data_IF_829239659317
#
_entry.id   IF_829239659317
#
_cell.length_a   1.000
_cell.length_b   1.000
_cell.length_c   1.000
_cell.angle_alpha   90.00
_cell.angle_beta   90.00
_cell.angle_gamma   90.00
#
_symmetry.space_group_name_H-M   'P 1'
#
loop_
_entity.id
_entity.type
_entity.pdbx_description
1 polymer ?
#
# COMPACT_ATOMS: atom_id res chain seq x y z
N UNK A 1 12.95 -30.12 49.55
CA UNK A 1 11.40 -30.05 49.25
C UNK A 1 11.45 -28.10 48.47
N UNK A 2 12.98 -27.64 47.80
CA UNK A 2 12.79 -26.26 47.42
C UNK A 2 12.66 -26.38 45.99
N UNK A 3 12.76 -27.52 45.13
CA UNK A 3 13.05 -27.54 43.75
C UNK A 3 11.68 -27.99 43.01
N UNK A 4 10.82 -28.61 44.19
CA UNK A 4 9.42 -28.50 43.45
C UNK A 4 8.72 -27.00 43.21
N UNK A 5 8.98 -26.42 44.34
CA UNK A 5 8.58 -24.74 44.33
C UNK A 5 8.60 -23.70 43.09
N UNK A 6 9.87 -24.18 42.95
CA UNK A 6 10.41 -22.88 41.64
C UNK A 6 10.10 -23.50 39.90
N UNK A 7 9.69 -25.28 40.11
CA UNK A 7 8.84 -25.38 38.85
C UNK A 7 7.45 -25.33 38.65
N UNK A 8 6.83 -25.19 39.74
CA UNK A 8 5.75 -24.45 39.84
C UNK A 8 4.94 -23.15 39.39
N UNK A 9 6.45 -22.25 40.27
CA UNK A 9 6.21 -20.59 39.81
C UNK A 9 6.85 -20.23 38.45
N UNK A 10 7.80 -21.38 37.74
CA UNK A 10 7.51 -21.08 36.29
C UNK A 10 6.61 -21.42 35.00
N UNK A 11 5.79 -22.64 35.38
CA UNK A 11 4.93 -23.25 35.28
C UNK A 11 3.56 -22.38 35.15
N UNK A 12 3.24 -21.84 36.16
CA UNK A 12 2.43 -20.78 36.52
C UNK A 12 2.50 -19.65 35.87
N UNK A 13 3.35 -19.08 36.15
CA UNK A 13 4.02 -17.86 35.31
C UNK A 13 3.67 -18.01 33.99
N UNK A 14 4.85 -18.66 33.10
CA UNK A 14 4.53 -19.12 31.78
C UNK A 14 2.96 -19.23 31.28
N UNK A 15 1.80 -20.12 32.21
CA UNK A 15 0.48 -19.96 31.58
C UNK A 15 -0.46 -18.78 31.79
N UNK A 16 0.50 -17.98 32.75
CA UNK A 16 -0.32 -16.56 32.88
C UNK A 16 0.23 -15.78 31.42
N UNK A 17 1.33 -15.79 30.99
CA UNK A 17 1.67 -15.35 29.83
C UNK A 17 0.85 -15.65 28.48
N UNK A 18 1.10 -16.99 28.47
CA UNK A 18 0.32 -17.29 27.22
C UNK A 18 -1.26 -16.64 27.71
N UNK A 19 -2.22 -17.04 28.47
CA UNK A 19 -3.41 -16.79 28.39
C UNK A 19 -3.24 -15.13 28.26
N UNK A 20 -2.48 -13.97 28.96
CA UNK A 20 -2.36 -13.03 28.34
C UNK A 20 -1.89 -12.69 26.91
N UNK A 21 -1.41 -13.28 26.34
CA UNK A 21 -0.80 -13.31 24.90
C UNK A 21 -2.08 -13.60 24.15
N UNK A 22 -2.72 -14.85 24.43
CA UNK A 22 -4.03 -14.93 24.10
C UNK A 22 -4.87 -14.12 24.02
N UNK A 23 -5.17 -14.13 24.82
CA UNK A 23 -6.32 -12.16 25.26
C UNK A 23 -6.00 -11.13 24.22
N UNK A 24 -4.71 -11.09 24.19
CA UNK A 24 -4.13 -9.41 23.18
C UNK A 24 -4.38 -9.51 21.96
N UNK A 25 -4.12 -11.34 21.52
CA UNK A 25 -4.90 -11.78 20.44
C UNK A 25 -5.99 -11.51 19.43
N UNK A 26 -6.60 -12.28 20.85
CA UNK A 26 -8.52 -11.85 20.39
C UNK A 26 -8.99 -10.07 20.34
N UNK A 27 -8.07 -9.85 21.35
CA UNK A 27 -8.44 -8.12 21.16
C UNK A 27 -8.18 -7.53 19.55
N UNK A 28 -7.23 -7.59 19.68
CA UNK A 28 -6.60 -7.59 18.09
C UNK A 28 -7.41 -8.05 16.99
N UNK A 29 -7.57 -9.26 16.84
CA UNK A 29 -8.59 -9.76 16.02
C UNK A 29 -10.04 -9.32 16.15
N UNK A 30 -11.10 -9.09 17.25
CA UNK A 30 -11.95 -8.58 17.23
C UNK A 30 -12.29 -7.13 16.86
N UNK A 31 -10.92 -5.80 16.92
CA UNK A 31 -10.86 -5.02 16.38
C UNK A 31 -10.71 -5.09 15.26
N UNK A 32 -9.70 -5.80 14.58
CA UNK A 32 -9.30 -5.92 13.01
C UNK A 32 -11.11 -6.63 12.72
N UNK A 33 -11.72 -7.22 12.76
CA UNK A 33 -12.81 -7.89 12.28
C UNK A 33 -14.22 -6.17 12.32
N UNK A 34 -14.36 -5.56 13.44
CA UNK A 34 -14.99 -4.22 13.53
C UNK A 34 -14.53 -3.29 12.39
N UNK A 35 -13.12 -3.23 12.21
CA UNK A 35 -12.87 -1.88 11.43
C UNK A 35 -12.99 -2.59 9.45
N UNK A 36 -12.82 -3.77 9.63
CA UNK A 36 -13.27 -4.72 8.04
C UNK A 36 -14.42 -4.35 7.76
N UNK A 37 -15.73 -4.59 8.97
CA UNK A 37 -17.53 -4.26 8.49
C UNK A 37 -16.94 -2.86 8.42
N UNK A 38 -16.73 -2.01 8.91
CA UNK A 38 -16.62 -0.33 8.24
C UNK A 38 -16.31 -0.03 7.32
N UNK A 39 -15.13 -1.00 6.92
CA UNK A 39 -14.15 -0.76 5.55
C UNK A 39 -15.43 -1.21 4.21
N UNK A 40 -15.96 -2.23 4.48
CA UNK A 40 -16.92 -2.90 3.51
C UNK A 40 -18.17 -1.98 3.63
N UNK A 41 -18.46 -1.21 4.59
CA UNK A 41 -19.71 -0.31 4.25
C UNK A 41 -19.09 1.46 3.84
N UNK A 42 -17.90 1.56 3.58
CA UNK A 42 -17.61 2.92 2.71
C UNK A 42 -17.94 2.66 1.53
N UNK A 43 -18.46 3.98 0.82
CA UNK A 43 -18.52 4.17 -0.81
C UNK A 43 -16.99 3.38 -1.50
N UNK A 44 -17.39 3.15 -3.13
CA UNK A 44 -15.77 2.71 -3.42
C UNK A 44 -14.72 4.13 -3.71
N UNK A 45 -13.45 3.57 -3.70
CA UNK A 45 -12.20 4.29 -2.80
C UNK A 45 -11.90 5.46 -3.53
N UNK A 46 -12.67 5.94 -4.98
CA UNK A 46 -12.58 6.99 -6.00
C UNK A 46 -13.85 8.20 -5.29
N UNK A 47 -15.01 7.84 -4.18
CA UNK A 47 -15.62 8.48 -3.95
C UNK A 47 -15.38 8.84 -2.30
N UNK A 48 -15.01 8.00 -1.55
CA UNK A 48 -14.18 8.08 0.00
C UNK A 48 -13.34 9.01 -0.12
N UNK A 49 -12.32 9.14 -0.85
CA UNK A 49 -11.35 9.68 -1.13
C UNK A 49 -11.38 11.05 -1.52
N UNK A 50 -12.52 11.40 -1.50
CA UNK A 50 -13.36 12.80 -2.18
C UNK A 50 -12.83 13.58 -0.80
N UNK A 51 -12.04 14.80 -0.53
CA UNK A 51 -11.72 15.20 0.40
C UNK A 51 -12.96 15.74 1.44
N UNK A 52 -14.65 16.31 0.59
CA UNK A 52 -15.54 16.50 1.19
C UNK A 52 -15.77 14.87 2.08
N UNK A 53 -15.97 13.35 1.52
CA UNK A 53 -16.12 12.42 2.00
C UNK A 53 -14.96 11.62 3.68
N UNK A 54 -14.27 12.02 2.79
CA UNK A 54 -12.91 11.14 3.83
C UNK A 54 -13.11 11.69 5.13
N UNK A 55 -13.12 13.02 4.62
CA UNK A 55 -12.33 13.54 6.69
C UNK A 55 -14.38 13.27 7.49
N UNK A 56 -15.20 13.18 7.10
CA UNK A 56 -16.56 13.17 7.48
C UNK A 56 -16.77 11.61 7.70
N UNK A 57 -16.48 10.78 7.07
CA UNK A 57 -17.42 9.09 6.92
C UNK A 57 -15.99 8.15 7.10
N UNK A 58 -14.72 8.83 6.22
CA UNK A 58 -13.67 7.56 6.34
C UNK A 58 -13.43 7.11 8.05
N UNK A 59 -12.85 8.98 7.84
CA UNK A 59 -11.91 9.30 9.44
C UNK A 59 -12.65 9.15 10.87
N UNK A 60 -14.16 9.04 10.61
CA UNK A 60 -15.23 9.51 11.70
C UNK A 60 -16.17 8.53 12.15
N UNK A 61 -15.34 7.74 12.78
CA UNK A 61 -14.24 7.11 13.63
C UNK A 61 -13.45 6.75 12.44
N UNK A 62 -11.89 7.00 12.49
CA UNK A 62 -10.84 6.15 11.72
C UNK A 62 -10.96 5.09 11.44
N UNK A 63 -10.81 5.12 10.09
CA UNK A 63 -11.01 3.13 9.31
C UNK A 63 -9.47 2.77 8.93
N UNK A 64 -8.82 3.62 8.62
CA UNK A 64 -7.26 3.81 8.24
C UNK A 64 -6.23 4.72 8.38
N UNK A 65 -5.03 4.21 8.75
CA UNK A 65 -3.97 4.86 9.90
C UNK A 65 -3.10 5.62 8.57
N UNK A 66 -3.18 6.57 7.63
CA UNK A 66 -2.90 7.35 6.99
C UNK A 66 -2.13 8.76 7.42
N UNK A 67 -1.57 9.30 8.67
CA UNK A 67 -1.30 10.05 9.20
C UNK A 67 -2.42 11.47 9.27
N UNK A 68 -3.79 11.08 8.37
CA UNK A 68 -4.33 12.25 8.40
C UNK A 68 -5.81 11.76 8.58
N UNK A 69 -6.58 12.09 9.93
CA UNK A 69 -6.35 13.55 10.27
C UNK A 69 -5.28 13.28 11.66
N UNK A 70 -4.12 14.18 12.53
CA UNK A 70 -3.30 13.95 13.55
C UNK A 70 -4.24 12.47 14.41
N UNK A 71 -5.18 12.16 14.48
CA UNK A 71 -5.53 10.99 15.23
C UNK A 71 -5.12 9.23 14.75
N UNK A 72 -5.24 9.72 13.28
CA UNK A 72 -4.24 8.69 12.48
C UNK A 72 -3.43 8.39 11.86
N UNK A 73 -2.24 8.30 13.01
CA UNK A 73 -1.18 8.12 13.07
C UNK A 73 -1.18 6.38 13.44
N UNK A 74 -0.34 5.55 12.26
CA UNK A 74 0.24 4.40 12.93
C UNK A 74 1.29 3.93 13.26
N UNK A 75 1.81 2.95 13.55
CA UNK A 75 2.81 2.32 13.71
C UNK A 75 3.63 2.52 12.43
N UNK A 76 5.35 3.07 12.29
CA UNK A 76 6.06 2.76 11.03
C UNK A 76 5.99 1.36 10.76
N UNK A 77 5.59 1.42 9.38
CA UNK A 77 5.44 -0.10 8.40
C UNK A 77 6.82 -0.63 8.15
N UNK A 78 8.01 0.12 8.18
CA UNK A 78 9.28 -0.31 8.17
C UNK A 78 9.37 -1.65 9.47
N UNK A 79 8.47 -1.62 10.94
CA UNK A 79 8.68 -2.60 12.31
C UNK A 79 8.32 -3.74 11.33
N UNK A 80 7.26 -3.70 10.16
CA UNK A 80 6.51 -4.84 9.92
C UNK A 80 6.97 -5.72 8.87
N UNK A 81 7.48 -5.29 7.74
CA UNK A 81 7.80 -6.12 6.66
C UNK A 81 9.13 -5.03 6.96
N UNK A 82 10.49 -6.10 6.49
CA UNK A 82 12.00 -5.36 5.94
C UNK A 82 12.27 -4.87 4.45
N UNK A 83 10.77 -5.54 3.54
CA UNK A 83 10.60 -4.99 2.25
C UNK A 83 10.84 -3.56 2.24
N UNK A 84 10.20 -2.68 3.10
CA UNK A 84 9.95 -0.81 3.35
C UNK A 84 11.25 -0.88 3.77
N UNK A 85 12.08 -0.56 4.87
CA UNK A 85 13.49 -0.69 5.36
C UNK A 85 14.62 -0.97 4.22
N UNK A 86 14.50 -2.11 3.36
CA UNK A 86 14.96 -2.26 1.70
C UNK A 86 15.28 -1.09 1.20
N UNK A 87 13.52 -1.00 0.95
CA UNK A 87 13.17 -0.12 -0.35
C UNK A 87 13.64 1.45 0.14
N UNK A 88 13.35 1.79 1.21
CA UNK A 88 14.29 3.33 1.73
C UNK A 88 15.81 3.65 2.08
N UNK A 89 16.55 2.19 1.86
CA UNK A 89 17.72 2.11 1.70
C UNK A 89 18.21 2.10 0.05
N UNK A 90 17.50 1.70 -0.79
CA UNK A 90 18.10 1.39 -2.04
C UNK A 90 17.56 2.37 -2.75
N UNK A 91 16.53 3.29 -2.38
CA UNK A 91 15.95 4.58 -2.98
C UNK A 91 16.84 6.11 -2.72
N UNK A 92 17.53 5.50 -1.63
CA UNK A 92 19.11 6.66 -1.47
C UNK A 92 20.08 6.24 -2.01
N UNK A 93 20.50 4.86 -2.53
CA UNK A 93 21.46 4.82 -3.05
C UNK A 93 22.07 4.67 -4.42
N UNK A 94 22.26 5.83 -4.74
CA UNK A 94 22.87 6.77 -6.12
C UNK A 94 23.81 5.35 -6.65
N UNK A 95 24.55 4.27 -6.54
CA UNK A 95 25.30 3.36 -6.79
C UNK A 95 24.61 2.28 -7.10
N UNK A 96 23.26 2.17 -7.16
CA UNK A 96 22.74 0.94 -7.12
C UNK A 96 22.73 0.49 -8.96
N UNK A 97 23.07 -0.79 -9.35
CA UNK A 97 23.12 -0.44 -10.72
C UNK A 97 21.51 -0.14 -11.53
N UNK A 98 21.33 0.19 -12.53
CA UNK A 98 20.37 0.48 -13.46
C UNK A 98 20.16 -0.90 -13.95
N UNK A 99 18.82 -1.68 -13.66
CA UNK A 99 18.59 -3.16 -14.64
C UNK A 99 19.08 -2.42 -16.05
N UNK A 100 19.49 -3.16 -17.16
CA UNK A 100 19.37 -2.89 -18.55
C UNK A 100 17.53 -3.05 -19.30
N UNK A 101 16.86 -3.89 -19.02
CA UNK A 101 15.77 -3.53 -19.23
C UNK A 101 14.84 -2.08 -19.05
N UNK A 102 15.44 -1.60 -17.73
CA UNK A 102 15.00 -0.29 -17.52
C UNK A 102 15.47 0.61 -18.46
N UNK A 103 16.63 0.63 -18.48
CA UNK A 103 17.19 1.54 -19.65
C UNK A 103 16.56 1.71 -21.34
N UNK A 104 15.67 0.62 -21.12
CA UNK A 104 15.38 0.33 -22.94
C UNK A 104 14.04 1.23 -22.87
N UNK A 105 13.52 0.98 -21.37
CA UNK A 105 12.12 1.80 -21.21
C UNK A 105 12.12 2.92 -20.65
N UNK A 106 13.15 3.77 -20.58
CA UNK A 106 13.03 5.06 -19.83
C UNK A 106 12.72 6.34 -20.56
N UNK A 107 13.72 6.36 -21.08
CA UNK A 107 13.03 7.51 -23.03
C UNK A 107 11.55 7.36 -22.98
N UNK A 108 10.72 6.13 -23.43
CA UNK A 108 9.36 6.19 -23.81
C UNK A 108 8.70 6.30 -22.22
N UNK A 109 9.21 5.94 -21.65
CA UNK A 109 8.46 6.23 -19.79
C UNK A 109 8.76 7.84 -19.75
N UNK A 110 10.21 8.20 -20.31
CA UNK A 110 9.61 10.03 -19.49
C UNK A 110 8.89 10.80 -20.99
N UNK A 111 8.50 10.45 -22.04
CA UNK A 111 7.75 10.87 -23.19
C UNK A 111 6.72 10.47 -22.35
N UNK A 112 5.99 9.41 -22.20
CA UNK A 112 4.65 9.43 -21.94
C UNK A 112 4.28 9.79 -20.76
N UNK A 113 4.97 10.30 -19.56
CA UNK A 113 4.89 10.94 -18.25
C UNK A 113 4.53 12.34 -18.65
N UNK A 114 5.17 12.62 -19.79
CA UNK A 114 5.27 14.29 -20.10
C UNK A 114 3.94 14.54 -20.73
N UNK A 115 3.48 13.76 -21.42
CA UNK A 115 2.53 13.78 -22.27
C UNK A 115 1.35 14.07 -22.11
N UNK A 116 -0.07 14.86 -22.13
CA UNK A 116 -1.36 15.57 -21.35
C UNK A 116 -2.29 14.38 -22.60
N UNK A 117 -2.95 13.89 -21.51
CA UNK A 117 -3.97 12.70 -21.44
C UNK A 117 -5.72 13.64 -21.56
N UNK A 118 -6.65 12.90 -22.55
CA UNK A 118 -7.72 13.39 -21.94
C UNK A 118 -8.24 12.96 -21.14
N UNK A 119 -7.90 11.63 -20.42
CA UNK A 119 -8.29 11.28 -19.37
C UNK A 119 -7.55 10.10 -18.44
N UNK A 120 -7.51 9.52 -17.36
CA UNK A 120 -7.13 9.05 -16.21
C UNK A 120 -7.03 7.56 -17.21
N UNK A 121 -8.13 7.39 -17.95
CA UNK A 121 -7.42 5.72 -18.52
C UNK A 121 -6.52 5.78 -19.42
N UNK A 122 -6.63 7.07 -20.24
CA UNK A 122 -5.27 6.97 -21.47
C UNK A 122 -3.96 6.91 -20.75
N UNK A 123 -3.95 8.14 -19.57
CA UNK A 123 -2.93 8.13 -19.03
C UNK A 123 -2.55 6.55 -18.16
N UNK A 124 -3.29 5.91 -17.47
CA UNK A 124 -3.11 4.55 -17.02
C UNK A 124 -2.72 3.64 -18.12
N UNK A 125 -3.12 3.55 -19.38
CA UNK A 125 -2.80 2.60 -20.25
C UNK A 125 -1.27 2.75 -20.99
N UNK A 126 -1.31 4.14 -20.89
CA UNK A 126 0.28 4.37 -21.04
C UNK A 126 1.22 3.78 -20.48
N UNK A 127 0.73 3.84 -18.70
CA UNK A 127 2.01 4.12 -17.77
C UNK A 127 2.21 2.39 -17.42
N UNK A 128 1.25 1.93 -17.88
CA UNK A 128 0.79 0.05 -17.45
C UNK A 128 1.78 -0.50 -18.03
N UNK A 129 1.55 0.25 -19.43
CA UNK A 129 2.58 -0.75 -20.36
C UNK A 129 4.40 -0.79 -19.99
N UNK A 130 4.57 0.93 -19.62
CA UNK A 130 6.23 0.46 -18.90
C UNK A 130 5.91 0.17 -18.00
N UNK A 131 5.27 0.06 -16.67
CA UNK A 131 5.56 -0.67 -15.84
C UNK A 131 5.55 -1.72 -15.45
N UNK A 132 4.67 -2.55 -16.68
CA UNK A 132 4.40 -4.15 -16.90
C UNK A 132 5.99 -4.87 -17.20
N UNK A 133 7.18 -3.99 -18.31
CA UNK A 133 8.34 -4.41 -18.39
C UNK A 133 8.84 -4.05 -17.56
N UNK A 134 9.43 -3.16 -16.59
CA UNK A 134 10.00 -2.86 -15.38
C UNK A 134 10.10 -3.38 -14.13
N UNK A 135 8.78 -3.75 -13.75
CA UNK A 135 8.19 -4.59 -12.70
C UNK A 135 7.55 -5.72 -12.65
N UNK A 136 6.59 -5.40 -12.98
CA UNK A 136 6.16 -7.12 -13.28
C UNK A 136 4.69 -7.22 -13.67
N UNK A 137 3.29 -7.81 -14.37
CA UNK A 137 2.42 -7.83 -15.44
C UNK A 137 1.50 -7.21 -13.81
N UNK A 138 0.97 -6.26 -14.95
CA UNK A 138 -0.07 -5.00 -13.99
C UNK A 138 -1.78 -5.65 -14.44
N UNK A 139 -2.40 -5.73 -13.37
CA UNK A 139 -3.89 -6.40 -14.24
C UNK A 139 -4.53 -5.69 -13.08
N UNK A 140 -5.96 -5.48 -13.98
CA UNK A 140 -7.28 -4.84 -13.17
C UNK A 140 -7.99 -6.02 -12.58
N UNK A 141 -8.21 -6.14 -10.88
CA UNK A 141 -8.44 -7.15 -10.49
C UNK A 141 -10.35 -6.09 -9.79
N UNK A 142 -11.41 -6.73 -10.11
CA UNK A 142 -12.33 -6.48 -9.40
C UNK A 142 -12.47 -7.21 -8.08
N UNK A 143 -13.14 -6.40 -6.64
CA UNK A 143 -13.71 -6.87 -5.87
C UNK A 143 -14.89 -7.46 -5.82
N UNK A 144 -15.42 -8.20 -4.74
CA UNK A 144 -16.42 -8.88 -4.64
C UNK A 144 -17.77 -7.52 -4.32
N UNK A 145 -17.38 -6.12 -3.79
CA UNK A 145 -18.15 -4.96 -3.62
C UNK A 145 -18.57 -3.80 -5.29
N UNK A 146 -18.01 -4.90 -6.51
CA UNK A 146 -17.64 -4.10 -8.01
C UNK A 146 -16.44 -3.44 -7.65
N UNK A 147 -15.66 -2.92 -6.51
CA UNK A 147 -14.69 -2.23 -7.07
C UNK A 147 -13.13 -2.19 -7.81
N UNK A 148 -12.71 -1.59 -7.91
CA UNK A 148 -11.39 -1.44 -8.69
C UNK A 148 -10.75 -1.23 -8.81
N UNK A 149 -9.43 -1.14 -8.33
CA UNK A 149 -8.31 -0.22 -8.35
C UNK A 149 -7.98 -0.01 -9.96
N UNK A 150 -7.42 0.91 -9.82
CA UNK A 150 -6.85 0.96 -11.59
C UNK A 150 -6.03 -0.32 -11.98
N UNK A 151 -4.45 -0.54 -11.77
CA UNK A 151 -3.91 -1.56 -11.60
C UNK A 151 -3.30 -2.27 -10.29
N UNK A 152 -2.96 -3.62 -10.09
CA UNK A 152 -2.43 -4.27 -8.95
C UNK A 152 -1.15 -5.47 -9.88
N UNK A 153 -0.46 -5.71 -8.54
CA UNK A 153 0.70 -7.18 -9.14
C UNK A 153 0.13 -8.11 -8.35
N UNK A 154 0.00 -9.29 -8.51
CA UNK A 154 -0.74 -9.82 -7.47
C UNK A 154 0.26 -11.19 -7.37
N UNK A 155 0.26 -12.33 -6.77
CA UNK A 155 1.48 -13.42 -6.38
C UNK A 155 0.08 -14.55 -6.29
N UNK A 156 -0.22 -15.75 -6.77
CA UNK A 156 -0.60 -16.91 -6.19
C UNK A 156 -0.11 -17.90 -5.31
N UNK A 157 -0.44 -17.64 -4.09
CA UNK A 157 -0.49 -18.37 -2.75
C UNK A 157 -1.37 -19.75 -2.98
N UNK A 158 -0.76 -20.65 -3.04
CA UNK A 158 -1.06 -21.87 -2.86
C UNK A 158 -1.58 -22.80 -2.26
N UNK A 159 -0.82 -22.59 -1.12
CA UNK A 159 -1.52 -22.99 0.61
C UNK A 159 -2.54 -22.25 0.66
N UNK A 160 -2.85 -21.17 0.08
CA UNK A 160 -4.25 -20.49 0.83
C UNK A 160 -5.18 -20.35 -0.41
N UNK A 161 -5.49 -21.00 -1.63
CA UNK A 161 -5.92 -20.80 -2.88
C UNK A 161 -6.25 -19.41 -3.59
N UNK A 162 -5.55 -18.46 -2.69
CA UNK A 162 -6.00 -17.14 -3.36
C UNK A 162 -4.60 -16.05 -3.75
N UNK A 163 -4.72 -15.26 -4.46
CA UNK A 163 -3.22 -14.34 -5.12
C UNK A 163 -3.33 -12.96 -3.63
N UNK A 164 -1.66 -13.47 -3.51
CA UNK A 164 -1.50 -11.87 -2.51
C UNK A 164 -1.66 -10.54 -3.43
N UNK A 165 -1.50 -9.33 -3.08
CA UNK A 165 -1.60 -8.11 -3.48
C UNK A 165 -0.17 -7.43 -3.03
N UNK A 166 0.72 -7.41 -3.95
CA UNK A 166 2.36 -6.88 -3.89
C UNK A 166 2.10 -5.42 -4.13
N UNK A 167 1.43 -5.11 -4.84
CA UNK A 167 1.34 -3.33 -5.41
C UNK A 167 -0.07 -3.44 -5.85
N UNK A 168 -0.10 -2.04 -5.70
CA UNK A 168 -1.12 -0.94 -6.04
C UNK A 168 -0.56 -0.10 -6.58
N UNK A 169 -1.49 0.07 -7.80
CA UNK A 169 -1.66 0.99 -8.50
C UNK A 169 -2.98 2.12 -8.28
N UNK A 170 -2.76 3.48 -8.28
CA UNK A 170 -3.68 4.65 -8.45
C UNK A 170 -2.85 5.32 -9.37
N UNK A 171 -3.90 6.32 -10.07
CA UNK A 171 -3.50 7.15 -11.03
C UNK A 171 -4.20 8.26 -11.27
N UNK A 172 -4.21 9.61 -11.33
CA UNK A 172 -4.79 10.59 -11.83
C UNK A 172 -3.74 11.70 -13.07
N UNK A 173 -4.34 12.45 -13.75
CA UNK A 173 -4.14 12.85 -15.07
C UNK A 173 -3.03 13.77 -14.46
N UNK A 174 -3.47 14.62 -13.37
CA UNK A 174 -2.37 15.58 -13.36
C UNK A 174 -2.68 16.08 -11.46
N UNK A 175 -1.45 16.87 -10.13
CA UNK A 175 -1.70 16.63 -9.16
C UNK A 175 -2.79 18.05 -9.40
N UNK A 176 -3.85 17.78 -8.45
CA UNK A 176 -4.82 18.87 -8.19
C UNK A 176 -6.11 18.80 -9.44
N UNK A 177 -5.62 18.09 -10.73
CA UNK A 177 -6.92 17.59 -11.60
C UNK A 177 -7.39 16.36 -10.45
N UNK A 178 -8.94 16.28 -10.62
CA UNK A 178 -9.92 15.71 -10.39
C UNK A 178 -10.60 15.75 -8.52
N UNK A 179 -11.14 15.11 -8.29
CA UNK A 179 -11.66 15.58 -6.46
C UNK A 179 -11.29 14.52 -5.61
N UNK A 180 -10.20 13.38 -6.09
CA UNK A 180 -9.63 13.01 -5.17
C UNK A 180 -7.67 13.00 -5.61
N UNK A 181 -7.41 12.44 -4.62
CA UNK A 181 -5.99 12.39 -4.43
C UNK A 181 -5.57 10.97 -4.58
N UNK A 182 -4.73 10.36 -5.21
CA UNK A 182 -4.13 9.25 -5.47
C UNK A 182 -3.69 8.75 -4.36
N UNK A 183 -3.17 8.94 -3.53
CA UNK A 183 -2.54 8.81 -2.30
C UNK A 183 -3.60 8.25 -1.25
N UNK A 184 -4.30 9.41 -0.84
CA UNK A 184 -6.24 8.39 0.09
C UNK A 184 -6.74 7.63 -0.53
N UNK A 185 -6.53 8.17 -1.98
CA UNK A 185 -7.59 6.39 -3.26
C UNK A 185 -7.17 5.46 -2.97
N UNK A 186 -5.73 5.39 -2.85
CA UNK A 186 -5.18 3.85 -2.80
C UNK A 186 -4.84 3.35 -1.56
N UNK A 187 -4.67 3.93 -0.53
CA UNK A 187 -5.16 3.76 0.91
C UNK A 187 -6.49 2.87 1.01
N UNK A 188 -7.54 3.89 0.77
CA UNK A 188 -8.73 3.10 0.28
C UNK A 188 -8.99 1.74 -0.34
N UNK A 189 -8.35 1.85 -1.75
CA UNK A 189 -8.40 0.69 -2.53
C UNK A 189 -7.72 -0.92 -1.79
N UNK A 190 -6.16 -0.32 -1.08
CA UNK A 190 -5.42 -0.98 -0.39
C UNK A 190 -6.69 -1.36 0.93
N UNK A 191 -6.93 -1.16 1.73
CA UNK A 191 -7.96 -1.66 2.75
C UNK A 191 -9.39 -2.53 2.16
N UNK A 192 -10.02 -2.14 1.41
CA UNK A 192 -11.35 -2.38 0.75
C UNK A 192 -10.35 -3.77 -0.12
N UNK A 193 -9.44 -3.93 -0.85
CA UNK A 193 -8.97 -5.33 -1.19
C UNK A 193 -8.80 -6.29 -0.42
N UNK A 194 -8.13 -6.11 1.32
CA UNK A 194 -8.04 -6.42 2.01
C UNK A 194 -8.96 -6.94 2.91
N UNK A 195 -10.30 -6.29 2.56
CA UNK A 195 -11.45 -6.52 3.57
C UNK A 195 -12.13 -7.41 3.08
N UNK A 196 -12.15 -7.84 2.28
CA UNK A 196 -13.03 -9.03 0.84
C UNK A 196 -12.54 -10.32 2.21
N UNK A 197 -13.63 -11.01 1.51
CA UNK A 197 -14.04 -12.15 2.74
C UNK A 197 -13.04 -13.27 2.08
N UNK A 198 -12.75 -13.39 1.27
CA UNK A 198 -11.90 -14.58 0.28
C UNK A 198 -10.45 -14.24 0.86
N UNK A 199 -10.32 -13.28 0.80
CA UNK A 199 -8.47 -12.71 1.60
C UNK A 199 -8.32 -13.04 3.05
N UNK A 200 -9.70 -13.09 4.07
CA UNK A 200 -9.80 -13.45 5.48
C UNK A 200 -8.06 -14.61 5.86
N UNK A 201 -7.84 -15.43 5.16
CA UNK A 201 -6.90 -16.51 5.38
C UNK A 201 -5.40 -15.67 5.31
N UNK A 202 -5.31 -14.89 4.36
CA UNK A 202 -4.42 -14.18 4.46
C UNK A 202 -3.95 -12.95 5.89
N UNK A 203 -5.09 -12.06 6.09
CA UNK A 203 -5.22 -11.64 7.59
C UNK A 203 -4.85 -12.27 8.76
N UNK A 204 -5.08 -13.46 8.50
CA UNK A 204 -4.57 -14.61 9.66
C UNK A 204 -3.50 -14.80 10.04
N UNK A 205 -2.82 -14.82 8.72
CA UNK A 205 -1.04 -15.47 8.50
C UNK A 205 -0.65 -14.27 8.61
N UNK A 206 -0.71 -13.30 7.75
CA UNK A 206 0.52 -12.09 7.77
C UNK A 206 -0.36 -10.31 7.99
N UNK A 207 0.80 -9.55 7.97
CA UNK A 207 0.10 -8.40 7.73
C UNK A 207 -0.12 -7.43 6.50
N UNK A 208 -0.52 -8.41 5.78
CA UNK A 208 -0.75 -7.93 4.53
C UNK A 208 -0.40 -7.21 3.76
N UNK A 209 0.72 -6.97 3.61
CA UNK A 209 2.30 -6.05 3.62
C UNK A 209 1.94 -5.61 1.84
N UNK A 210 2.05 -4.35 1.67
CA UNK A 210 1.91 -4.03 0.21
C UNK A 210 2.35 -2.92 -0.48
N UNK A 211 2.79 -2.54 -1.42
CA UNK A 211 3.29 -1.38 -1.77
C UNK A 211 2.10 -0.75 -2.62
N UNK A 212 1.83 0.66 -2.06
CA UNK A 212 1.24 1.15 -3.28
C UNK A 212 1.89 2.42 -3.92
N UNK A 213 1.60 2.48 -5.31
CA UNK A 213 2.28 3.38 -6.29
C UNK A 213 0.55 4.21 -6.33
N UNK A 214 1.58 5.44 -6.10
CA UNK A 214 0.20 7.28 -6.15
C UNK A 214 0.79 7.55 -7.63
N UNK A 215 0.58 7.85 -8.30
CA UNK A 215 0.90 8.43 -9.73
C UNK A 215 0.01 9.98 -9.92
N UNK A 216 0.71 11.11 -10.09
CA UNK A 216 -0.53 12.16 -10.74
C UNK A 216 0.13 12.96 -11.52
N UNK A 217 -0.14 13.02 -13.07
CA UNK A 217 0.98 13.62 -14.37
C UNK A 217 2.40 12.59 -14.44
N UNK A 218 3.54 13.66 -14.31
CA UNK A 218 4.82 12.84 -14.26
C UNK A 218 5.48 12.65 -12.64
N UNK A 219 4.29 12.80 -11.54
CA UNK A 219 5.01 12.54 -10.67
C UNK A 219 4.75 11.11 -10.18
N UNK A 220 5.25 10.44 -8.76
CA UNK A 220 5.34 9.40 -8.48
C UNK A 220 5.56 9.43 -6.87
N UNK A 221 4.78 8.72 -5.89
CA UNK A 221 4.38 8.67 -4.76
C UNK A 221 4.37 7.44 -4.05
N UNK A 222 5.42 6.62 -3.76
CA UNK A 222 5.73 5.23 -3.29
C UNK A 222 5.55 4.94 -1.57
N UNK A 223 4.14 3.93 -1.10
CA UNK A 223 3.68 4.41 0.07
C UNK A 223 3.73 2.88 0.31
N UNK A 224 4.30 2.95 1.78
CA UNK A 224 4.29 1.03 2.29
C UNK A 224 2.53 1.12 3.10
N UNK A 225 1.88 -0.42 2.83
CA UNK A 225 1.11 -0.32 3.77
C UNK A 225 0.82 -2.11 4.51
N UNK A 226 0.42 -1.85 5.41
CA UNK A 226 0.29 -3.06 6.21
C UNK A 226 -1.57 -3.31 7.06
N UNK A 227 -1.71 -4.33 7.31
CA UNK A 227 -3.30 -4.50 7.81
C UNK A 227 -2.78 -5.15 8.83
N UNK A 228 -3.50 -3.89 10.44
CA UNK A 228 -2.90 -4.75 11.62
C UNK A 228 -4.75 -4.38 11.93
N UNK A 229 -5.14 -3.78 13.47
CA UNK A 229 -6.69 -3.12 13.41
C UNK A 229 -7.15 -2.99 12.27
N UNK A 230 -6.39 -2.01 12.17
CA UNK A 230 -6.60 -1.00 11.00
C UNK A 230 -5.57 -1.53 9.58
N UNK A 231 -6.15 -0.76 8.70
CA UNK A 231 -5.05 -0.64 7.49
C UNK A 231 -4.15 0.61 8.07
N UNK A 232 -2.70 0.37 7.92
CA UNK A 232 -1.22 1.46 8.23
C UNK A 232 -1.02 1.57 6.95
N UNK A 233 -0.82 3.11 6.50
CA UNK A 233 -0.13 3.61 5.37
C UNK A 233 0.58 4.63 5.34
N UNK A 234 2.30 4.57 5.31
CA UNK A 234 3.18 5.50 5.63
C UNK A 234 3.57 5.39 3.95
N UNK A 235 3.71 6.94 3.63
CA UNK A 235 4.53 7.27 2.59
C UNK A 235 6.07 6.91 3.16
N UNK A 236 6.81 5.96 1.62
CA UNK A 236 7.80 5.78 1.89
C UNK A 236 8.89 7.07 1.15
N UNK A 237 7.74 7.72 -0.20
CA UNK A 237 8.91 8.59 -0.64
C UNK A 237 7.59 9.86 -0.34
N UNK A 238 8.26 11.34 -1.11
CA UNK A 238 7.35 12.02 -1.46
C UNK A 238 6.82 11.81 -2.62
N UNK A 239 6.05 12.94 -3.24
CA UNK A 239 5.88 12.85 -4.70
C UNK A 239 7.25 13.71 -4.93
N UNK A 240 7.69 12.24 -6.22
CA UNK A 240 8.83 12.52 -6.91
C UNK A 240 9.22 12.45 -8.24
N UNK A 241 9.25 13.80 -9.21
CA UNK A 241 9.14 13.67 -10.29
C UNK A 241 9.78 12.52 -11.34
N UNK A 242 9.37 11.96 -12.13
CA UNK A 242 9.77 10.95 -13.05
C UNK A 242 10.22 11.21 -14.10
N UNK A 243 10.29 13.16 -14.54
CA UNK A 243 11.29 13.63 -15.45
C UNK A 243 12.21 13.86 -14.81
N UNK A 244 13.48 14.52 -15.77
CA UNK A 244 14.36 14.80 -14.85
C UNK A 244 14.31 16.19 -14.72
N UNK A 245 14.50 17.00 -13.72
CA UNK A 245 14.60 18.39 -13.30
C UNK A 245 15.85 18.43 -13.09
N UNK A 246 16.77 19.89 -13.59
CA UNK A 246 18.03 20.12 -13.08
C UNK A 246 19.02 19.32 -12.90
N UNK A 247 18.83 17.93 -13.22
CA UNK A 247 20.59 17.20 -13.88
C UNK A 247 21.01 17.68 -15.34
N UNK A 248 21.47 18.63 -14.84
CA UNK A 248 22.99 18.96 -15.90
C UNK A 248 23.48 17.91 -16.69
N UNK A 249 24.17 17.29 -15.63
CA UNK A 249 24.53 16.17 -16.19
C UNK A 249 23.96 15.12 -17.22
N UNK A 250 22.37 14.94 -16.97
CA UNK A 250 21.51 14.07 -17.76
C UNK A 250 21.36 15.00 -19.07
N UNK A 251 21.24 16.24 -19.29
CA UNK A 251 20.71 16.95 -19.87
C UNK A 251 22.37 17.08 -20.78
N UNK A 252 23.39 17.28 -20.65
CA UNK A 252 24.74 17.24 -21.14
C UNK A 252 24.77 15.56 -21.91
N UNK A 253 24.39 15.03 -21.52
CA UNK A 253 24.51 13.16 -22.01
C UNK A 253 23.59 12.69 -23.05
N UNK A 254 22.17 13.59 -22.95
CA UNK A 254 21.76 13.19 -23.89
C UNK A 254 21.66 14.28 -25.33
N UNK A 255 21.34 15.45 -25.49
CA UNK A 255 21.99 16.35 -25.87
C UNK A 255 22.45 16.33 -26.85
#
# INVERSE_FOLDING_TARGET
SSASISNVRRRSHSLDLMDVDTQKRRKLLDAQNQNIHRVLTIPAPSTSARHSVFFKTVQNPPTVLNHRPYNCLGPPVIFYNDVFSKFIADFRNEKLPILQDVLHVVDPLLESMARSYQGENKRLEALRSHLSTIIWLLQSIKNDDETVADSVITVPIESLHEAAMLVLLEVKNEIGTGVSDPTTQGALSYVQRWAQERLKSFRLCCNCSSIILAVAGPWICVMGAIYLEKGVIDPLTTFIPLIPFHHHEYFMRTA
#
